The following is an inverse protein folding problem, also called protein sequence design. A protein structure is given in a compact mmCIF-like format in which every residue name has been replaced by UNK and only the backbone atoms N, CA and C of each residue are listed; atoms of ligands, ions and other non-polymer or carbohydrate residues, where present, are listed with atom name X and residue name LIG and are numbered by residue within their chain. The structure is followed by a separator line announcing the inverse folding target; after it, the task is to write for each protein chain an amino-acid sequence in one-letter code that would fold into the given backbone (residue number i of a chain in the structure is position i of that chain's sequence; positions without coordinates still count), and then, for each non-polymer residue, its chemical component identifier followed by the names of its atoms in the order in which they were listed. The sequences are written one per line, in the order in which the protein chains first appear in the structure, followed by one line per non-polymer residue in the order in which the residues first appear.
data_IF_196679475005
#
_entry.id   IF_196679475005
#
_cell.length_a   1.000
_cell.length_b   1.000
_cell.length_c   1.000
_cell.angle_alpha   90.00
_cell.angle_beta   90.00
_cell.angle_gamma   90.00
#
_symmetry.space_group_name_H-M   'P 1'
#
loop_
_entity.id
_entity.type
_entity.pdbx_description
1 polymer ?
#
# COMPACT_ATOMS: atom_id res chain seq x y z
N UNK A 1 -13.40 25.85 64.80
CA UNK A 1 -13.61 26.24 63.41
C UNK A 1 -12.69 25.33 62.98
N UNK A 2 -13.24 24.58 62.11
CA UNK A 2 -12.20 23.73 61.06
C UNK A 2 -12.06 24.21 59.62
N UNK A 3 -11.23 24.39 59.39
CA UNK A 3 -10.68 25.41 58.00
C UNK A 3 -10.45 24.33 57.21
N UNK A 4 -11.51 24.18 55.90
CA UNK A 4 -11.23 23.76 54.81
C UNK A 4 -10.75 23.91 54.17
N UNK A 5 -9.42 23.45 53.90
CA UNK A 5 -8.48 23.89 52.80
C UNK A 5 -8.77 23.14 50.98
N UNK A 6 -9.21 23.43 50.48
CA UNK A 6 -9.96 23.06 49.16
C UNK A 6 -8.29 23.06 47.95
N UNK A 7 -8.08 22.08 47.88
CA UNK A 7 -7.28 21.85 47.06
C UNK A 7 -7.52 22.34 45.26
N UNK A 8 -7.58 23.08 45.16
CA UNK A 8 -7.62 23.62 43.73
C UNK A 8 -6.84 22.70 42.88
N UNK A 9 -6.85 21.37 42.03
CA UNK A 9 -6.25 20.85 40.94
C UNK A 9 -6.02 21.48 39.59
N UNK A 10 -5.38 22.49 39.59
CA UNK A 10 -5.07 22.82 38.12
C UNK A 10 -4.89 21.71 36.89
N UNK A 11 -5.13 21.34 36.35
CA UNK A 11 -5.11 20.20 34.97
C UNK A 11 -5.09 20.91 33.83
N UNK A 12 -3.68 21.16 33.81
CA UNK A 12 -2.69 21.36 32.66
C UNK A 12 -3.31 20.50 31.35
N UNK A 13 -3.96 21.09 30.51
CA UNK A 13 -4.23 19.88 29.23
C UNK A 13 -3.05 20.39 28.18
N UNK A 14 -2.24 19.76 28.15
CA UNK A 14 -0.89 19.69 27.49
C UNK A 14 -2.09 19.20 25.82
N UNK A 15 -2.29 19.94 25.06
CA UNK A 15 -2.84 19.93 23.47
C UNK A 15 -1.39 19.33 22.98
N UNK A 16 -1.05 18.40 22.74
CA UNK A 16 -0.31 17.90 21.85
C UNK A 16 -1.00 18.20 20.52
N UNK A 17 -0.18 19.18 19.68
CA UNK A 17 -0.94 19.30 18.64
C UNK A 17 -0.67 18.25 17.73
N UNK A 18 -0.91 17.45 17.39
CA UNK A 18 -0.52 16.48 16.63
C UNK A 18 -0.55 16.66 15.21
N UNK A 19 0.60 16.54 14.53
CA UNK A 19 1.36 16.96 13.14
C UNK A 19 0.85 17.21 11.92
N UNK A 20 0.25 17.98 11.98
CA UNK A 20 -0.66 18.39 10.53
C UNK A 20 0.14 17.11 9.33
N UNK A 21 -0.81 16.33 8.03
CA UNK A 21 -0.20 15.96 7.10
C UNK A 21 -0.62 16.95 6.07
N UNK A 22 0.51 17.29 5.37
CA UNK A 22 0.45 17.56 4.22
C UNK A 22 1.08 16.97 2.93
N UNK A 23 1.63 15.77 3.59
CA UNK A 23 2.39 15.02 2.13
C UNK A 23 2.86 13.55 2.91
N UNK A 24 2.19 12.73 1.80
CA UNK A 24 2.73 11.42 2.26
C UNK A 24 3.34 10.66 0.48
N UNK A 25 4.90 10.56 0.93
CA UNK A 25 5.43 9.82 0.01
C UNK A 25 5.50 7.96 -0.21
N UNK A 26 5.00 7.32 -0.82
CA UNK A 26 4.84 6.12 -0.74
C UNK A 26 5.76 5.24 -1.92
N UNK A 27 5.84 3.68 -2.22
CA UNK A 27 6.89 3.27 -2.74
C UNK A 27 7.06 1.60 -2.50
N UNK A 28 7.10 0.96 -3.12
CA UNK A 28 7.26 -0.65 -3.58
C UNK A 28 8.48 -1.55 -3.67
N UNK A 29 8.49 -2.39 -3.82
CA UNK A 29 9.91 -3.39 -4.78
C UNK A 29 11.08 -2.89 -4.75
N UNK A 30 11.65 -2.96 -3.01
CA UNK A 30 13.27 -2.26 -2.76
C UNK A 30 13.92 -3.59 -2.63
N UNK A 31 14.57 -3.91 -3.94
CA UNK A 31 16.09 -5.47 -3.54
C UNK A 31 16.91 -4.58 -2.75
N UNK A 32 17.08 -5.07 -2.02
CA UNK A 32 18.20 -5.19 -0.68
C UNK A 32 19.54 -5.30 -1.38
N UNK A 33 19.67 -6.03 -2.24
CA UNK A 33 20.95 -6.10 -2.67
C UNK A 33 21.44 -4.79 -4.15
N UNK A 34 20.50 -4.26 -4.38
CA UNK A 34 20.71 -3.15 -5.82
C UNK A 34 20.72 -2.11 -4.56
N UNK A 35 21.13 -0.95 -5.80
CA UNK A 35 21.69 0.49 -5.34
C UNK A 35 20.14 1.08 -5.03
N UNK A 36 20.29 1.74 -4.35
CA UNK A 36 19.21 2.61 -3.78
C UNK A 36 19.12 3.90 -3.76
N UNK A 37 19.46 4.64 -5.36
CA UNK A 37 19.50 6.25 -5.34
C UNK A 37 18.75 7.05 -5.33
N UNK A 38 17.43 6.28 -4.95
CA UNK A 38 15.97 6.86 -5.34
C UNK A 38 16.21 7.67 -4.18
N UNK A 39 16.12 7.39 -3.13
CA UNK A 39 16.46 7.94 -1.46
C UNK A 39 16.61 9.24 -2.03
N UNK A 40 17.56 9.79 -2.39
CA UNK A 40 17.76 11.15 -2.63
C UNK A 40 16.55 12.20 -2.73
N UNK A 41 15.84 12.05 -3.94
CA UNK A 41 14.80 12.19 -4.45
C UNK A 41 13.47 12.38 -3.16
N UNK A 42 13.62 11.61 -3.12
CA UNK A 42 12.30 11.13 -1.52
C UNK A 42 13.02 11.63 -0.60
N UNK A 43 13.89 11.71 0.06
CA UNK A 43 14.38 12.65 1.00
C UNK A 43 14.39 14.41 0.78
N UNK A 44 14.78 14.00 -0.51
CA UNK A 44 14.71 15.89 -0.95
C UNK A 44 12.74 16.32 -0.68
N UNK A 45 11.39 15.19 -1.01
CA UNK A 45 10.43 15.83 -0.85
C UNK A 45 9.94 16.30 0.36
N UNK A 46 10.31 15.70 2.02
CA UNK A 46 10.16 15.84 2.69
C UNK A 46 9.02 15.61 3.18
N UNK A 47 8.34 14.34 2.94
CA UNK A 47 6.94 14.08 3.54
C UNK A 47 6.89 13.87 4.75
N UNK A 48 5.54 14.03 5.36
CA UNK A 48 5.39 14.13 6.68
C UNK A 48 5.44 12.36 7.12
N UNK A 49 4.73 11.67 6.21
CA UNK A 49 4.88 9.89 6.09
C UNK A 49 5.33 9.25 4.64
N UNK A 50 6.29 8.18 5.10
CA UNK A 50 6.64 7.33 4.18
C UNK A 50 6.35 5.90 4.03
N UNK A 51 4.98 5.46 2.88
CA UNK A 51 4.22 4.26 3.34
C UNK A 51 5.18 3.50 2.03
N UNK A 52 5.51 2.19 2.89
CA UNK A 52 6.18 1.07 2.29
C UNK A 52 5.38 -0.09 2.01
N UNK A 53 5.04 0.05 0.46
CA UNK A 53 3.78 -0.50 0.12
C UNK A 53 4.07 -2.63 -0.57
N UNK A 54 4.79 -2.80 0.72
CA UNK A 54 5.61 -3.97 0.52
C UNK A 54 6.37 -4.28 -0.82
N UNK A 55 7.07 -5.63 -0.85
CA UNK A 55 8.21 -5.87 -1.80
C UNK A 55 9.32 -5.19 -0.86
N UNK A 56 9.07 -5.12 0.26
CA UNK A 56 10.32 -4.21 1.31
C UNK A 56 11.59 -4.85 1.53
N UNK A 57 11.90 -6.03 1.05
CA UNK A 57 12.92 -6.99 0.59
C UNK A 57 12.47 -8.03 -0.11
N UNK A 58 13.34 -8.97 -0.86
CA UNK A 58 13.33 -9.83 -1.72
C UNK A 58 13.71 -11.24 -0.90
N UNK A 59 13.38 -11.93 0.20
CA UNK A 59 13.68 -12.61 0.63
C UNK A 59 12.91 -13.84 0.80
N UNK A 60 12.19 -14.48 -0.65
CA UNK A 60 11.62 -15.63 -1.34
C UNK A 60 12.50 -16.97 -1.31
N UNK A 61 12.43 -17.96 -0.84
CA UNK A 61 13.04 -19.39 -1.14
C UNK A 61 11.67 -19.84 -1.86
N UNK A 62 12.19 -20.01 -3.17
CA UNK A 62 11.64 -20.68 -4.41
C UNK A 62 11.50 -22.39 -4.33
N UNK A 63 12.86 -22.68 -3.69
CA UNK A 63 13.11 -23.87 -3.30
C UNK A 63 12.63 -24.89 -2.09
N UNK A 64 13.07 -23.94 -0.95
CA UNK A 64 12.74 -24.57 0.21
C UNK A 64 10.73 -23.93 0.91
N UNK A 65 10.76 -22.67 0.36
CA UNK A 65 10.11 -21.72 0.72
C UNK A 65 10.34 -21.63 2.92
N UNK A 66 11.48 -21.88 2.94
CA UNK A 66 11.90 -21.13 4.07
C UNK A 66 12.25 -20.23 4.50
N UNK A 67 12.35 -19.71 5.63
CA UNK A 67 12.71 -17.95 5.88
C UNK A 67 13.45 -17.49 6.46
N UNK A 68 15.03 -18.63 6.10
CA UNK A 68 16.55 -17.99 6.27
C UNK A 68 16.97 -17.09 5.57
N UNK A 69 16.35 -17.44 4.41
CA UNK A 69 16.68 -16.02 3.32
C UNK A 69 15.98 -14.96 3.67
N UNK A 70 14.56 -14.55 3.75
CA UNK A 70 13.64 -13.62 4.17
C UNK A 70 14.62 -12.71 6.01
N UNK A 71 15.04 -13.54 6.60
CA UNK A 71 15.67 -13.03 7.79
C UNK A 71 16.85 -12.50 7.18
N UNK A 72 17.45 -12.84 6.65
CA UNK A 72 19.18 -12.43 5.90
C UNK A 72 18.33 -11.11 5.31
N UNK A 73 17.58 -11.09 4.47
CA UNK A 73 17.53 -10.14 3.48
C UNK A 73 16.82 -8.88 4.27
N UNK A 74 16.23 -9.09 5.56
CA UNK A 74 15.58 -7.80 6.20
C UNK A 74 17.17 -7.68 7.14
N UNK A 75 18.22 -8.37 7.61
CA UNK A 75 19.26 -7.36 7.98
C UNK A 75 19.70 -6.71 7.19
N UNK A 76 20.18 -7.24 5.57
CA UNK A 76 20.91 -6.24 5.04
C UNK A 76 19.89 -4.80 4.65
N UNK A 77 18.88 -5.22 4.35
CA UNK A 77 18.03 -4.20 4.73
C UNK A 77 17.95 -2.88 5.73
N UNK A 78 17.96 -3.45 7.17
CA UNK A 78 18.46 -2.71 8.07
C UNK A 78 19.73 -1.83 7.86
N UNK A 79 20.89 -2.66 7.37
CA UNK A 79 21.90 -1.62 7.61
C UNK A 79 22.43 -0.70 6.23
N UNK A 80 21.56 -0.59 5.39
CA UNK A 80 21.20 0.80 4.18
C UNK A 80 21.32 2.44 5.11
N UNK A 81 22.38 2.94 4.88
CA UNK A 81 22.67 4.15 5.61
C UNK A 81 21.20 5.07 4.86
N UNK A 82 20.91 5.43 3.72
CA UNK A 82 19.83 6.30 2.97
C UNK A 82 18.17 5.55 3.99
N UNK A 83 18.52 4.61 3.59
CA UNK A 83 16.97 3.51 4.81
C UNK A 83 17.15 4.46 6.00
N UNK A 84 18.06 4.13 7.17
CA UNK A 84 17.80 4.87 8.31
C UNK A 84 17.88 6.20 8.18
N UNK A 85 18.12 7.08 7.72
CA UNK A 85 18.05 8.71 7.13
C UNK A 85 16.36 8.85 6.95
N UNK A 86 15.64 7.92 6.29
CA UNK A 86 14.59 8.47 6.33
C UNK A 86 14.26 7.91 6.96
N UNK A 87 13.88 6.58 8.40
CA UNK A 87 13.26 6.73 9.33
C UNK A 87 13.56 7.52 10.38
N UNK A 88 14.63 8.60 10.58
CA UNK A 88 14.95 9.55 11.19
C UNK A 88 14.18 10.76 10.85
N UNK A 89 13.85 10.66 9.33
CA UNK A 89 13.07 12.20 8.90
C UNK A 89 11.88 12.15 8.84
N UNK A 90 11.06 10.73 8.71
CA UNK A 90 9.65 10.72 8.58
C UNK A 90 9.24 9.84 9.52
N UNK A 91 7.84 9.77 9.67
CA UNK A 91 7.22 8.66 10.20
C UNK A 91 6.67 7.87 9.08
N UNK A 92 7.20 6.63 9.57
CA UNK A 92 7.83 5.26 8.50
C UNK A 92 5.87 4.35 8.96
N UNK A 93 5.49 3.84 7.98
CA UNK A 93 4.64 2.98 8.19
C UNK A 93 4.31 1.94 6.83
N UNK A 94 4.29 0.65 7.13
CA UNK A 94 4.62 -0.32 6.28
C UNK A 94 3.31 -1.41 6.12
N UNK A 95 3.66 -2.10 4.79
CA UNK A 95 3.13 -3.64 4.85
C UNK A 95 3.83 -4.29 4.15
N UNK A 96 3.29 -5.53 3.92
CA UNK A 96 4.32 -6.45 3.25
C UNK A 96 3.55 -6.69 1.78
N UNK A 97 4.39 -7.23 0.97
CA UNK A 97 3.88 -8.26 -0.39
C UNK A 97 4.13 -9.50 -0.34
N UNK A 98 4.54 -9.74 -1.27
CA UNK A 98 4.72 -11.82 -1.59
C UNK A 98 6.23 -11.92 -1.58
N UNK A 99 7.42 -10.72 -2.02
CA UNK A 99 8.32 -11.25 -1.72
C UNK A 99 9.44 -11.08 -0.28
N UNK A 100 8.17 -10.01 0.59
CA UNK A 100 8.58 -9.51 2.23
C UNK A 100 8.00 -10.64 2.63
N UNK A 101 6.17 -11.46 2.66
CA UNK A 101 5.67 -12.61 2.55
C UNK A 101 6.54 -13.76 3.02
N UNK A 102 7.33 -13.68 1.95
CA UNK A 102 8.59 -15.27 1.78
C UNK A 102 8.30 -16.15 0.24
N UNK A 103 6.79 -15.76 0.07
CA UNK A 103 6.94 -16.89 -1.55
C UNK A 103 6.35 -15.91 -2.53
N UNK A 104 6.69 -15.83 -3.25
CA UNK A 104 6.16 -15.65 -5.03
C UNK A 104 4.65 -15.55 -5.04
N UNK A 105 4.11 -14.95 -5.16
CA UNK A 105 2.32 -14.88 -5.50
C UNK A 105 1.80 -15.45 -4.33
N UNK A 106 2.37 -15.69 -2.98
CA UNK A 106 1.87 -16.17 -1.89
C UNK A 106 0.54 -16.23 -1.07
N UNK A 107 -0.22 -16.94 -0.44
CA UNK A 107 -1.77 -16.50 -0.25
C UNK A 107 -2.03 -17.48 1.23
N UNK A 108 -2.93 -18.00 1.36
CA UNK A 108 -3.60 -18.26 2.45
C UNK A 108 -2.86 -20.07 2.84
N UNK A 109 -2.39 -20.43 1.64
CA UNK A 109 -1.46 -21.80 1.59
C UNK A 109 -0.27 -21.83 1.85
N UNK A 110 0.87 -20.73 2.41
CA UNK A 110 1.47 -20.53 2.60
C UNK A 110 1.98 -21.09 4.06
N UNK A 111 2.92 -22.07 4.49
CA UNK A 111 2.80 -22.71 5.57
C UNK A 111 3.66 -21.82 6.67
N UNK A 112 4.58 -20.98 6.14
CA UNK A 112 5.30 -20.67 6.93
C UNK A 112 4.97 -18.62 7.28
N UNK A 113 3.93 -18.56 6.97
CA UNK A 113 2.88 -17.23 7.01
C UNK A 113 3.22 -16.54 8.05
N UNK A 114 2.90 -17.22 9.74
CA UNK A 114 2.74 -16.70 11.15
C UNK A 114 4.53 -16.42 11.11
N UNK A 115 5.61 -17.18 10.83
CA UNK A 115 6.76 -16.77 11.62
C UNK A 115 7.49 -15.72 10.31
N UNK A 116 6.44 -15.36 8.83
CA UNK A 116 7.39 -14.72 8.00
C UNK A 116 6.58 -12.94 9.05
N UNK A 117 5.37 -13.43 9.70
CA UNK A 117 4.85 -12.12 10.32
C UNK A 117 5.28 -11.72 11.66
N UNK A 118 6.20 -12.93 11.96
CA UNK A 118 7.22 -12.07 13.06
C UNK A 118 8.24 -11.64 12.67
N UNK A 119 8.85 -12.15 11.94
CA UNK A 119 9.71 -11.76 10.81
C UNK A 119 9.66 -10.28 10.33
N UNK A 120 8.95 -9.99 10.24
CA UNK A 120 8.08 -8.44 9.62
C UNK A 120 7.72 -7.45 10.94
N UNK A 121 7.58 -7.81 11.78
CA UNK A 121 7.14 -7.50 13.14
C UNK A 121 8.75 -6.55 14.08
N UNK A 122 9.72 -7.84 13.45
CA UNK A 122 11.10 -7.97 14.55
C UNK A 122 11.75 -6.67 13.07
N UNK A 123 11.60 -6.68 11.90
CA UNK A 123 12.59 -5.26 11.40
C UNK A 123 11.18 -4.66 11.26
N UNK A 124 10.35 -4.08 11.19
CA UNK A 124 9.58 -2.82 11.35
C UNK A 124 9.57 -2.25 12.76
N UNK A 125 10.00 -3.23 14.13
CA UNK A 125 10.00 -2.58 15.17
C UNK A 125 9.12 -2.30 15.59
N UNK A 126 8.12 -3.14 15.06
CA UNK A 126 6.25 -3.21 15.71
C UNK A 126 6.10 -3.01 17.19
N UNK A 127 5.65 -1.96 17.48
CA UNK A 127 4.73 -1.99 19.41
C UNK A 127 4.27 -3.14 19.53
N UNK A 128 4.42 -4.06 20.73
CA UNK A 128 3.76 -4.94 21.08
C UNK A 128 2.59 -4.69 21.33
N UNK A 129 1.95 -2.97 21.51
CA UNK A 129 0.48 -2.59 21.82
C UNK A 129 -0.27 -2.60 20.32
N UNK A 130 0.92 -2.15 19.03
CA UNK A 130 0.52 -2.13 17.83
C UNK A 130 -1.15 -3.48 17.23
N UNK A 131 -1.67 -2.71 16.63
CA UNK A 131 -3.46 -3.56 15.85
C UNK A 131 -2.79 -4.62 15.61
N UNK A 132 -1.91 -4.58 14.70
CA UNK A 132 -1.05 -5.57 13.67
C UNK A 132 -1.11 -6.05 14.49
N UNK A 133 -0.71 -6.69 15.73
CA UNK A 133 -0.23 -7.97 16.75
C UNK A 133 -1.60 -8.33 17.30
N UNK A 134 -2.96 -7.73 17.16
CA UNK A 134 -3.88 -8.69 18.15
C UNK A 134 -4.71 -9.53 17.16
N UNK A 135 -4.38 -10.06 15.65
CA UNK A 135 -4.92 -11.02 14.85
C UNK A 135 -3.87 -11.12 14.26
N UNK A 136 -3.79 -12.34 13.18
CA UNK A 136 -3.44 -13.08 12.07
C UNK A 136 -3.35 -11.74 10.97
N UNK A 137 -2.26 -11.82 10.54
CA UNK A 137 -2.35 -10.67 8.91
C UNK A 137 -2.45 -9.43 9.33
N UNK A 138 -1.53 -8.24 8.37
CA UNK A 138 -0.91 -6.88 8.74
C UNK A 138 -2.26 -6.14 8.34
N UNK A 139 -3.51 -6.17 8.69
CA UNK A 139 -4.40 -5.02 8.44
C UNK A 139 -4.89 -4.10 9.45
N UNK A 140 -4.49 -3.09 9.37
CA UNK A 140 -4.35 -2.18 10.41
C UNK A 140 -4.79 -0.63 9.96
N UNK A 141 -5.35 0.48 10.97
CA UNK A 141 -5.79 1.53 10.22
C UNK A 141 -4.75 2.95 10.63
N UNK A 142 -4.76 4.12 10.23
CA UNK A 142 -3.95 5.01 10.84
C UNK A 142 -5.12 6.37 10.94
N UNK A 143 -5.80 7.23 11.38
CA UNK A 143 -5.92 8.15 11.44
C UNK A 143 -5.01 9.15 11.69
N UNK A 144 -4.69 10.40 11.04
CA UNK A 144 -3.81 11.71 10.98
C UNK A 144 -4.65 13.02 11.00
N UNK A 145 -4.26 14.07 11.19
CA UNK A 145 -5.27 15.43 10.72
C UNK A 145 -4.80 15.69 9.46
N UNK A 146 -5.12 16.35 8.71
CA UNK A 146 -5.20 17.19 7.43
C UNK A 146 -5.30 18.04 7.87
N UNK A 147 -4.37 19.28 6.88
CA UNK A 147 -5.32 20.67 6.98
C UNK A 147 -6.61 20.88 7.16
N UNK A 148 -7.84 20.50 6.68
CA UNK A 148 -9.23 20.82 6.49
C UNK A 148 -9.75 19.03 6.53
N UNK A 149 -9.53 18.62 7.67
CA UNK A 149 -10.38 17.57 7.84
C UNK A 149 -9.42 16.11 8.34
N UNK A 150 -10.00 15.71 8.35
CA UNK A 150 -9.69 14.13 8.93
C UNK A 150 -8.86 13.03 7.68
N UNK A 151 -7.87 12.40 7.93
CA UNK A 151 -7.51 11.32 6.94
C UNK A 151 -7.63 9.85 7.21
N UNK A 152 -8.21 9.24 6.57
CA UNK A 152 -8.30 7.77 7.29
C UNK A 152 -7.12 6.89 6.36
N UNK A 153 -5.83 6.24 6.73
CA UNK A 153 -5.44 5.14 6.07
C UNK A 153 -5.78 3.78 6.60
N UNK A 154 -6.22 3.01 5.67
CA UNK A 154 -6.68 1.56 5.67
C UNK A 154 -5.90 0.70 5.28
N UNK A 155 -4.74 -0.13 5.74
CA UNK A 155 -3.97 -1.47 5.28
C UNK A 155 -4.55 -2.62 5.19
N UNK A 156 -4.38 -3.14 3.74
CA UNK A 156 -5.53 -4.20 3.97
C UNK A 156 -4.31 -5.29 3.61
N UNK A 157 -4.26 -6.53 4.41
CA UNK A 157 -3.30 -7.66 4.23
C UNK A 157 -3.99 -8.09 2.83
N UNK A 158 -3.36 -8.47 1.93
CA UNK A 158 -3.72 -8.78 0.28
C UNK A 158 -2.86 -10.47 0.15
N UNK A 159 -1.99 -10.70 1.36
CA UNK A 159 -1.51 -12.04 1.15
C UNK A 159 -1.86 -13.22 1.97
N UNK A 160 -2.13 -13.54 3.53
CA UNK A 160 -2.26 -13.98 4.79
C UNK A 160 -3.32 -15.00 4.27
N UNK A 161 -4.33 -14.19 3.68
CA UNK A 161 -5.60 -14.82 3.67
C UNK A 161 -6.37 -14.87 2.68
N UNK A 162 -5.18 -14.67 1.16
CA UNK A 162 -5.70 -14.80 -0.19
C UNK A 162 -5.65 -16.17 -0.69
N UNK A 163 -6.30 -16.51 -1.04
CA UNK A 163 -6.76 -17.57 -2.00
C UNK A 163 -6.06 -17.63 -2.85
N UNK A 164 -5.45 -19.40 -3.36
CA UNK A 164 -4.65 -19.15 -4.71
C UNK A 164 -5.26 -19.07 -5.90
N UNK A 165 -4.58 -18.24 -6.75
CA UNK A 165 -5.60 -17.64 -8.36
C UNK A 165 -5.23 -18.57 -9.15
N UNK A 166 -5.85 -19.13 -10.18
CA UNK A 166 -5.83 -20.15 -11.20
C UNK A 166 -5.18 -19.48 -12.21
N UNK A 167 -4.27 -20.26 -12.58
CA UNK A 167 -2.67 -20.35 -13.19
C UNK A 167 -3.49 -20.25 -14.68
N UNK A 168 -2.83 -19.33 -15.69
CA UNK A 168 -3.58 -19.10 -16.85
C UNK A 168 -3.02 -20.38 -17.61
N UNK A 169 -3.60 -20.79 -18.54
CA UNK A 169 -4.14 -21.83 -19.98
C UNK A 169 -3.34 -21.32 -20.79
N UNK A 170 -2.85 -20.10 -20.96
CA UNK A 170 -2.27 -19.67 -21.89
C UNK A 170 -0.57 -18.37 -21.49
N UNK A 171 0.20 -18.92 -20.96
CA UNK A 171 1.55 -17.92 -20.08
C UNK A 171 1.88 -17.23 -21.41
N UNK A 172 1.79 -15.88 -21.08
CA UNK A 172 2.60 -14.67 -21.58
C UNK A 172 1.52 -13.74 -22.66
N UNK A 173 0.49 -14.82 -22.70
CA UNK A 173 -0.02 -14.27 -23.68
C UNK A 173 -1.20 -12.60 -23.26
N UNK A 174 -1.33 -12.14 -23.98
CA UNK A 174 -1.98 -10.73 -23.36
C UNK A 174 -3.28 -10.94 -22.26
N UNK A 175 -3.06 -10.39 -21.15
CA UNK A 175 -4.48 -10.42 -20.26
C UNK A 175 -4.59 -11.70 -19.79
N UNK A 176 -3.44 -12.50 -20.57
CA UNK A 176 -3.67 -14.02 -19.38
C UNK A 176 -1.70 -13.92 -18.88
N UNK A 177 -1.12 -13.28 -18.64
CA UNK A 177 0.22 -13.42 -18.59
C UNK A 177 0.74 -13.99 -17.51
N UNK A 178 -0.34 -14.60 -16.15
CA UNK A 178 -0.20 -15.24 -15.47
C UNK A 178 -1.32 -16.11 -15.03
N UNK A 179 -2.24 -15.31 -15.04
CA UNK A 179 -3.44 -16.00 -13.94
C UNK A 179 -4.91 -15.52 -14.77
N UNK A 180 -6.27 -16.21 -14.96
CA UNK A 180 -7.03 -16.39 -15.24
C UNK A 180 -8.38 -15.51 -14.44
N UNK A 181 -9.20 -15.47 -14.44
CA UNK A 181 -9.85 -14.85 -13.61
C UNK A 181 -11.00 -16.37 -12.97
N UNK A 182 -11.25 -16.25 -11.64
CA UNK A 182 -11.84 -17.02 -10.85
C UNK A 182 -13.57 -16.85 -10.71
N UNK A 183 -14.11 -17.17 -11.00
CA UNK A 183 -15.73 -16.99 -10.93
C UNK A 183 -16.05 -17.50 -9.63
N UNK A 184 -15.25 -18.21 -9.04
CA UNK A 184 -15.88 -19.09 -7.64
C UNK A 184 -16.08 -18.26 -6.21
N UNK A 185 -16.76 -18.15 -5.86
CA UNK A 185 -17.16 -16.90 -5.07
C UNK A 185 -16.86 -17.73 -3.80
N UNK A 186 -16.26 -18.40 -3.10
CA UNK A 186 -15.95 -18.83 -1.67
C UNK A 186 -14.18 -18.50 -2.24
N UNK A 187 -13.29 -17.80 -3.17
CA UNK A 187 -12.85 -17.73 -3.37
C UNK A 187 -12.26 -16.22 -2.33
N UNK A 188 -11.43 -15.95 -1.51
CA UNK A 188 -11.34 -14.35 -1.13
C UNK A 188 -9.96 -13.76 -1.29
N UNK A 189 -9.26 -12.71 -1.27
CA UNK A 189 -8.10 -12.08 -1.09
C UNK A 189 -8.58 -11.67 0.40
N UNK A 190 -9.15 -11.30 1.24
CA UNK A 190 -8.93 -10.41 2.18
C UNK A 190 -9.29 -11.67 3.32
N UNK A 191 -10.19 -12.72 3.58
CA UNK A 191 -10.69 -13.38 4.23
C UNK A 191 -11.82 -13.05 4.82
N UNK A 192 -12.61 -13.85 5.87
CA UNK A 192 -13.79 -13.18 6.73
C UNK A 192 -13.44 -11.96 7.52
N UNK A 193 -12.39 -12.47 8.26
CA UNK A 193 -12.36 -11.65 9.59
C UNK A 193 -12.10 -10.06 8.59
N UNK A 194 -11.20 -10.32 8.56
CA UNK A 194 -10.51 -8.93 7.45
C UNK A 194 -11.45 -8.32 7.14
N UNK A 195 -12.57 -9.07 6.11
CA UNK A 195 -13.86 -8.53 5.58
C UNK A 195 -14.94 -7.57 6.43
N UNK A 196 -15.03 -8.46 7.67
CA UNK A 196 -15.77 -7.99 8.59
C UNK A 196 -15.16 -6.43 9.42
N UNK A 197 -13.74 -6.47 9.49
CA UNK A 197 -13.03 -4.84 10.08
C UNK A 197 -13.00 -4.13 9.16
N UNK A 198 -12.64 -4.15 7.72
CA UNK A 198 -12.82 -3.52 6.50
C UNK A 198 -14.35 -2.55 7.08
N UNK A 199 -15.20 -3.84 7.24
CA UNK A 199 -16.86 -3.25 6.93
C UNK A 199 -16.94 -1.77 8.16
N UNK A 200 -16.11 -2.24 9.10
CA UNK A 200 -16.15 -1.71 10.21
C UNK A 200 -15.80 -0.02 9.64
N UNK A 201 -14.41 -0.24 9.73
CA UNK A 201 -13.67 0.93 9.43
C UNK A 201 -14.33 1.82 8.30
N UNK A 202 -14.75 1.25 7.09
CA UNK A 202 -15.34 1.87 6.34
C UNK A 202 -16.27 3.21 6.85
N UNK A 203 -17.01 2.26 7.52
CA UNK A 203 -18.37 3.33 8.64
C UNK A 203 -17.68 4.40 9.30
N UNK A 204 -16.68 4.31 9.83
CA UNK A 204 -15.78 5.90 10.27
C UNK A 204 -15.96 7.05 9.24
N UNK A 205 -16.14 7.82 9.86
CA UNK A 205 -16.25 9.23 8.93
C UNK A 205 -15.19 9.85 8.55
N UNK A 206 -14.50 10.24 7.73
CA UNK A 206 -13.11 10.70 7.31
C UNK A 206 -13.59 11.32 6.32
N UNK A 207 -12.48 12.49 6.50
CA UNK A 207 -12.68 13.28 5.09
C UNK A 207 -11.95 13.03 3.65
N UNK A 208 -10.96 12.53 4.26
CA UNK A 208 -10.05 11.55 2.78
C UNK A 208 -9.68 10.28 3.54
N UNK A 209 -9.86 9.18 2.33
CA UNK A 209 -9.78 8.20 2.96
C UNK A 209 -8.68 7.31 1.85
N UNK A 210 -7.69 6.89 2.52
CA UNK A 210 -6.23 6.00 1.77
C UNK A 210 -7.22 4.48 1.96
N UNK A 211 -6.87 3.78 1.03
CA UNK A 211 -7.07 2.40 1.19
C UNK A 211 -5.50 1.64 0.16
N UNK A 212 -4.90 0.84 1.40
CA UNK A 212 -3.26 0.37 0.64
C UNK A 212 -3.56 -0.79 0.59
N UNK A 213 -3.75 -1.06 -0.80
CA UNK A 213 -3.74 -2.55 -1.37
C UNK A 213 -2.75 -3.32 -2.28
N UNK A 214 -1.95 -4.29 -1.89
CA UNK A 214 -0.74 -4.25 -2.71
C UNK A 214 -1.16 -4.49 -3.80
N UNK A 215 -2.10 -6.05 -4.11
CA UNK A 215 -2.34 -5.91 -5.33
C UNK A 215 -3.43 -4.71 -5.90
N UNK A 216 -3.55 -4.67 -7.22
CA UNK A 216 -4.52 -3.58 -7.79
C UNK A 216 -5.80 -3.94 -8.17
N UNK A 217 -6.59 -3.24 -7.67
CA UNK A 217 -7.91 -3.02 -7.54
C UNK A 217 -8.58 -2.64 -8.48
N UNK A 218 -8.06 -1.41 -9.24
CA UNK A 218 -8.47 -0.72 -9.83
C UNK A 218 -8.23 -1.67 -11.61
N UNK A 219 -6.92 -1.60 -12.20
CA UNK A 219 -6.61 -1.80 -13.45
C UNK A 219 -6.92 -3.34 -13.60
N UNK A 220 -7.13 -3.41 -15.28
CA UNK A 220 -7.80 -4.20 -16.03
C UNK A 220 -6.46 -4.83 -16.99
N UNK A 221 -5.97 -4.03 -17.85
CA UNK A 221 -5.16 -4.27 -18.90
C UNK A 221 -4.44 -5.41 -18.67
N UNK A 222 -4.46 -6.47 -18.04
CA UNK A 222 -2.85 -7.46 -17.99
C UNK A 222 -3.92 -8.29 -16.99
N UNK A 223 -2.77 -9.63 -17.17
CA UNK A 223 -3.23 -11.02 -16.31
C UNK A 223 -2.55 -11.39 -15.39
N UNK A 224 -1.69 -10.61 -14.62
CA UNK A 224 -0.71 -10.50 -13.48
C UNK A 224 -2.14 -9.93 -12.08
N UNK A 225 -1.47 -10.56 -11.00
CA UNK A 225 -2.24 -10.45 -9.81
C UNK A 225 -2.86 -8.63 -9.71
N UNK A 226 -3.97 -9.21 -9.43
CA UNK A 226 -5.08 -7.94 -9.02
C UNK A 226 -6.67 -8.73 -8.68
N UNK A 227 -7.33 -7.89 -8.22
CA UNK A 227 -8.71 -7.98 -7.36
C UNK A 227 -9.47 -8.69 -8.45
N UNK A 228 -9.23 -7.95 -9.88
CA UNK A 228 -10.18 -8.35 -11.15
C UNK A 228 -10.36 -10.21 -11.42
N UNK A 229 -8.92 -10.50 -10.86
CA UNK A 229 -8.77 -11.81 -10.90
C UNK A 229 -10.18 -13.34 -9.66
N UNK A 230 -10.71 -12.22 -8.84
CA UNK A 230 -11.88 -12.68 -7.90
C UNK A 230 -12.92 -11.54 -8.20
N UNK A 231 -13.55 -11.61 -9.65
CA UNK A 231 -14.84 -10.82 -9.46
C UNK A 231 -16.09 -10.69 -8.57
N UNK A 232 -16.00 -11.29 -8.45
CA UNK A 232 -16.81 -11.27 -7.00
C UNK A 232 -16.55 -10.38 -6.17
N UNK A 233 -15.44 -10.69 -5.63
CA UNK A 233 -15.22 -9.96 -4.46
C UNK A 233 -14.93 -8.67 -4.52
N UNK A 234 -14.06 -8.21 -5.85
CA UNK A 234 -14.03 -6.80 -6.45
C UNK A 234 -15.06 -6.00 -6.40
N UNK A 235 -16.15 -6.88 -6.54
CA UNK A 235 -17.47 -6.04 -6.62
C UNK A 235 -18.38 -5.92 -5.33
N UNK A 236 -17.67 -6.90 -4.37
CA UNK A 236 -18.11 -7.12 -3.05
C UNK A 236 -17.34 -5.94 -2.72
N UNK A 237 -16.05 -5.48 -2.97
CA UNK A 237 -15.28 -4.14 -2.08
C UNK A 237 -16.01 -2.71 -2.79
N UNK A 238 -16.31 -2.56 -4.18
CA UNK A 238 -17.04 -1.46 -4.33
C UNK A 238 -18.62 -1.02 -3.97
N UNK A 239 -19.39 -2.16 -3.79
CA UNK A 239 -20.20 -2.91 -3.24
C UNK A 239 -20.38 -1.82 -2.01
N UNK A 240 -19.18 -2.25 -0.57
CA UNK A 240 -19.05 -1.82 0.25
C UNK A 240 -19.01 -0.39 0.18
N UNK A 241 -18.08 0.15 -0.35
CA UNK A 241 -17.24 1.47 -0.58
C UNK A 241 -18.86 2.45 -0.76
N UNK A 242 -19.33 1.83 -1.95
CA UNK A 242 -20.78 3.40 -2.38
C UNK A 242 -21.50 3.02 -1.23
N UNK A 243 -21.69 2.02 -0.01
CA UNK A 243 -22.35 1.72 1.44
C UNK A 243 -22.41 2.70 2.16
N UNK A 244 -20.74 3.23 2.10
CA UNK A 244 -20.13 3.60 3.52
C UNK A 244 -19.07 4.63 3.36
N UNK A 245 -18.87 4.73 2.18
CA UNK A 245 -18.22 6.13 1.96
C UNK A 245 -19.06 7.66 1.18
N UNK A 246 -18.80 9.17 1.34
CA UNK A 246 -19.37 9.87 0.80
C UNK A 246 -18.30 10.82 0.28
N UNK A 247 -17.27 10.37 0.02
CA UNK A 247 -15.83 11.04 -0.30
C UNK A 247 -15.17 10.51 -1.09
N UNK A 248 -15.00 11.14 -2.37
CA UNK A 248 -13.63 10.07 -3.07
C UNK A 248 -12.91 9.35 -2.50
N UNK A 249 -12.18 8.38 -2.65
CA UNK A 249 -10.84 7.04 -2.28
C UNK A 249 -10.00 7.07 -3.22
N UNK A 250 -8.99 7.12 -2.47
CA UNK A 250 -7.64 7.01 -2.63
C UNK A 250 -7.37 5.86 -2.30
N UNK A 251 -6.38 4.92 -3.82
CA UNK A 251 -5.90 3.20 -3.45
C UNK A 251 -4.66 3.60 -4.00
N UNK A 252 -3.44 2.83 -2.93
CA UNK A 252 -1.93 2.78 -3.08
C UNK A 252 -1.84 1.44 -3.58
N UNK A 253 -0.94 1.04 -4.56
CA UNK A 253 -0.75 -0.08 -4.44
C UNK A 253 0.69 -0.42 -5.27
N UNK A 254 1.31 -1.44 -4.90
CA UNK A 254 2.58 -1.80 -5.24
C UNK A 254 2.62 -3.33 -6.70
N UNK A 255 3.74 -3.92 -6.03
CA UNK A 255 3.56 -5.38 -6.78
C UNK A 255 4.09 -5.45 -8.47
N UNK A 256 3.96 -4.42 -9.34
CA UNK A 256 3.78 -4.45 -11.01
C UNK A 256 4.75 -4.28 -11.48
N UNK A 257 5.93 -3.51 -10.82
CA UNK A 257 7.45 -3.04 -11.62
C UNK A 257 7.49 -2.01 -12.17
N UNK A 258 6.32 -1.21 -12.04
CA UNK A 258 5.87 -0.26 -12.94
C UNK A 258 4.81 0.86 -12.16
N UNK A 259 4.72 1.98 -12.65
CA UNK A 259 3.85 3.31 -11.86
C UNK A 259 2.70 3.53 -12.87
N UNK A 260 1.61 3.86 -12.64
CA UNK A 260 0.36 4.48 -13.07
C UNK A 260 -0.56 4.98 -12.21
N UNK A 261 -1.37 5.67 -13.03
CA UNK A 261 -2.71 6.78 -12.06
C UNK A 261 -3.55 5.87 -13.14
N UNK A 262 -4.75 5.49 -12.25
CA UNK A 262 -6.42 4.84 -12.71
C UNK A 262 -7.37 5.57 -11.78
N UNK A 263 -8.48 5.48 -12.61
CA UNK A 263 -9.51 6.06 -12.28
C UNK A 263 -10.60 4.89 -12.18
N UNK A 264 -11.41 5.05 -11.55
CA UNK A 264 -13.08 4.27 -11.83
C UNK A 264 -13.71 4.99 -10.68
N UNK A 265 -15.42 5.07 -11.73
CA UNK A 265 -16.64 5.36 -11.33
C UNK A 265 -17.24 4.65 -10.85
N UNK A 266 -17.36 4.47 -9.74
CA UNK A 266 -18.59 3.20 -8.50
C UNK A 266 -20.16 3.68 -9.26
N UNK A 267 -21.37 2.51 -9.19
CA UNK A 267 -22.67 2.53 -9.21
C UNK A 267 -23.33 4.04 -8.63
N UNK A 268 -22.69 3.98 -7.52
CA UNK A 268 -23.16 5.39 -6.64
C UNK A 268 -22.51 6.78 -7.21
N UNK A 269 -21.55 6.70 -7.91
CA UNK A 269 -21.09 8.03 -8.51
C UNK A 269 -19.55 8.70 -7.73
N UNK A 270 -19.18 7.56 -6.98
CA UNK A 270 -18.36 7.87 -6.49
C UNK A 270 -16.70 7.69 -7.44
N UNK A 271 -16.01 8.67 -6.94
CA UNK A 271 -14.63 8.47 -7.44
C UNK A 271 -13.93 7.63 -7.04
N UNK A 272 -13.28 6.72 -7.81
CA UNK A 272 -11.87 6.08 -6.81
C UNK A 272 -10.49 6.11 -7.60
N UNK A 273 -9.53 6.48 -7.05
CA UNK A 273 -8.17 6.68 -7.55
C UNK A 273 -7.19 6.07 -7.24
N UNK A 274 -6.43 5.38 -8.11
CA UNK A 274 -5.66 4.46 -8.07
C UNK A 274 -4.38 4.90 -8.22
N UNK A 275 -3.18 4.87 -7.10
CA UNK A 275 -2.30 5.38 -7.77
C UNK A 275 -1.23 3.96 -7.78
N UNK A 276 -0.27 3.71 -8.30
CA UNK A 276 0.38 2.29 -8.37
C UNK A 276 1.69 2.82 -8.46
N UNK A 277 2.77 2.53 -7.67
CA UNK A 277 3.92 3.07 -7.48
C UNK A 277 5.14 1.61 -7.11
N UNK A 278 5.43 1.54 -7.97
CA UNK A 278 6.29 -0.06 -8.05
C UNK A 278 6.96 0.43 -9.28
N UNK A 279 8.47 0.64 -8.92
CA UNK A 279 9.27 0.31 -8.22
C UNK A 279 10.16 1.26 -7.68
N UNK A 280 11.19 1.12 -6.51
CA UNK A 280 11.49 2.00 -5.71
C UNK A 280 13.18 1.24 -6.83
N UNK A 281 13.58 0.14 -7.20
CA UNK A 281 14.67 0.23 -7.75
C UNK A 281 14.93 -1.29 -8.54
N UNK A 282 13.49 -1.96 -8.26
CA UNK A 282 13.75 -3.31 -9.52
C UNK A 282 12.30 -3.04 -10.66
N UNK A 283 12.60 -1.99 -11.68
CA UNK A 283 11.53 -1.75 -12.61
C UNK A 283 11.66 -2.53 -13.89
N UNK A 284 10.62 -3.12 -14.16
CA UNK A 284 10.50 -3.94 -15.41
C UNK A 284 11.24 -3.06 -16.77
N UNK A 285 11.18 -1.99 -17.01
CA UNK A 285 11.74 -1.57 -17.96
C UNK A 285 13.00 -1.59 -18.03
N UNK A 286 13.79 -1.80 -16.78
CA UNK A 286 15.10 -2.79 -16.93
C UNK A 286 15.77 -3.14 -17.01
N UNK A 287 14.03 -4.44 -17.54
CA UNK A 287 14.81 -5.38 -18.10
C UNK A 287 14.00 -5.74 -19.53
N UNK A 288 12.88 -5.27 -20.11
CA UNK A 288 12.41 -4.98 -21.32
C UNK A 288 13.37 -3.89 -22.21
N UNK A 289 14.48 -3.40 -21.51
CA UNK A 289 14.61 -1.65 -22.22
C UNK A 289 14.06 -0.79 -22.37
N UNK A 290 12.64 -0.43 -21.66
CA UNK A 290 11.87 0.61 -22.38
C UNK A 290 11.24 1.19 -21.23
N UNK A 291 11.06 2.71 -21.17
CA UNK A 291 10.52 3.66 -20.59
C UNK A 291 8.86 3.31 -20.10
N UNK A 292 8.29 3.37 -21.08
CA UNK A 292 6.90 3.38 -21.00
C UNK A 292 6.44 1.84 -21.64
N UNK A 293 4.89 1.65 -21.29
CA UNK A 293 4.39 0.18 -21.80
C UNK A 293 2.97 0.91 -22.25
N UNK A 294 2.68 0.11 -23.27
CA UNK A 294 2.06 0.02 -24.41
C UNK A 294 1.08 -1.09 -24.30
N UNK A 295 1.06 -1.15 -22.58
CA UNK A 295 0.32 -2.34 -22.21
C UNK A 295 -0.55 -2.03 -22.49
N UNK A 296 -2.08 -2.19 -22.53
CA UNK A 296 -3.01 -1.80 -22.85
C UNK A 296 -3.02 -1.50 -21.66
N UNK A 297 -3.57 -0.52 -21.81
CA UNK A 297 -4.25 0.16 -20.60
C UNK A 297 -5.49 -0.78 -19.81
N UNK A 298 -6.38 -0.67 -20.41
CA UNK A 298 -7.66 -1.26 -20.07
C UNK A 298 -8.21 0.63 -19.93
N UNK A 299 -9.95 0.49 -20.25
CA UNK A 299 -10.40 1.82 -19.78
C UNK A 299 -10.19 2.71 -18.59
N UNK A 300 -9.74 2.56 -17.35
CA UNK A 300 -9.54 3.14 -16.44
C UNK A 300 -7.87 4.06 -15.73
N UNK A 301 -6.88 3.68 -17.10
CA UNK A 301 -5.79 3.79 -16.92
C UNK A 301 -5.96 4.94 -17.40
N UNK A 302 -4.98 6.25 -17.06
CA UNK A 302 -4.58 7.79 -17.15
C UNK A 302 -3.00 7.68 -17.41
N UNK A 303 -2.87 8.14 -18.58
CA UNK A 303 -1.66 8.26 -18.83
C UNK A 303 -0.91 6.65 -19.44
N UNK A 304 0.47 6.82 -19.45
CA UNK A 304 0.98 6.09 -19.89
C UNK A 304 1.66 4.80 -18.29
N UNK A 305 2.05 3.83 -18.62
CA UNK A 305 2.52 3.14 -17.36
C UNK A 305 3.81 3.39 -17.55
N UNK A 306 4.25 3.91 -16.61
CA UNK A 306 5.85 4.47 -16.80
C UNK A 306 6.82 2.99 -15.79
N UNK A 307 7.79 2.68 -17.04
CA UNK A 307 7.98 1.17 -16.27
C UNK A 307 10.16 1.50 -16.23
N UNK A 308 10.87 2.59 -15.15
CA UNK A 308 11.17 2.96 -14.09
C UNK A 308 11.07 3.29 -13.22
N UNK A 309 12.26 3.11 -12.05
CA UNK A 309 12.11 3.38 -11.07
C UNK A 309 11.32 4.72 -10.48
N UNK A 310 10.60 4.61 -9.52
CA UNK A 310 9.61 5.59 -9.44
C UNK A 310 8.79 5.24 -7.91
N UNK A 311 8.28 6.51 -7.36
CA UNK A 311 7.51 6.51 -6.00
C UNK A 311 6.84 7.53 -6.27
N UNK A 312 5.57 7.33 -6.22
CA UNK A 312 4.24 8.11 -5.32
C UNK A 312 4.54 9.12 -4.61
N UNK A 313 3.90 10.53 -4.63
CA UNK A 313 3.33 11.75 -3.88
C UNK A 313 2.19 11.95 -3.97
N UNK A 314 1.54 11.95 -2.45
CA UNK A 314 0.20 12.37 -1.91
C UNK A 314 0.30 13.97 -1.36
N UNK A 315 -0.30 14.63 -1.94
CA UNK A 315 -0.25 16.46 -1.39
C UNK A 315 -1.61 16.67 -1.44
N UNK A 316 -1.51 17.31 0.01
CA UNK A 316 -2.72 17.84 1.05
C UNK A 316 -2.68 19.44 0.73
N UNK A 317 -3.45 20.00 -0.63
CA UNK A 317 -3.31 20.99 -0.04
C UNK A 317 -5.11 21.71 0.36
N UNK A 318 -4.22 23.00 0.79
CA UNK A 318 -5.26 23.99 1.75
C UNK A 318 -7.09 24.13 1.26
N UNK A 319 -6.94 23.80 0.05
CA UNK A 319 -8.38 24.02 -0.25
C UNK A 319 -9.12 23.27 -0.74
N UNK A 320 -8.66 21.51 0.34
CA UNK A 320 -9.39 20.37 -0.23
C UNK A 320 -9.11 19.96 -1.60
N UNK A 321 -7.84 20.16 -2.30
CA UNK A 321 -6.96 19.48 -3.43
C UNK A 321 -6.26 18.93 -3.03
N UNK A 322 -6.46 17.19 -3.59
CA UNK A 322 -5.36 16.63 -3.67
C UNK A 322 -4.32 16.03 -4.66
N UNK A 323 -3.23 16.21 -4.98
CA UNK A 323 -2.61 16.16 -6.13
C UNK A 323 -2.08 14.56 -5.49
N UNK A 324 -2.16 13.58 -6.74
CA UNK A 324 -1.30 12.45 -6.60
C UNK A 324 -0.46 12.96 -7.91
N UNK A 325 1.05 12.10 -7.61
CA UNK A 325 1.68 12.00 -8.37
C UNK A 325 2.59 10.84 -8.51
N UNK A 326 3.23 10.65 -9.69
CA UNK A 326 3.97 9.55 -9.88
C UNK A 326 5.51 10.40 -10.11
N UNK A 327 6.51 9.90 -9.75
CA UNK A 327 7.91 10.41 -9.71
C UNK A 327 8.43 9.64 -10.48
N UNK A 328 9.81 10.19 -10.77
CA UNK A 328 11.00 9.06 -10.92
C UNK A 328 12.28 9.14 -10.47
N UNK A 329 13.19 8.44 -10.67
CA UNK A 329 14.29 8.52 -9.59
C UNK A 329 14.92 9.72 -9.27
N UNK A 330 14.65 10.71 -10.04
CA UNK A 330 15.47 11.98 -9.81
C UNK A 330 14.49 13.10 -9.40
N UNK A 331 12.89 12.77 -8.94
CA UNK A 331 12.16 13.32 -8.55
C UNK A 331 11.27 14.04 -9.63
N UNK A 332 11.45 14.17 -11.05
CA UNK A 332 10.34 14.51 -11.85
C UNK A 332 9.44 14.27 -12.05
N UNK A 333 8.42 14.70 -11.95
CA UNK A 333 6.62 14.28 -12.19
C UNK A 333 6.79 13.41 -13.73
N UNK A 334 6.40 12.31 -13.07
CA UNK A 334 6.11 11.34 -14.51
C UNK A 334 4.50 11.58 -14.94
N UNK A 335 4.16 11.73 -13.65
CA UNK A 335 2.43 11.50 -14.58
C UNK A 335 1.70 12.16 -12.89
N UNK A 336 0.49 13.26 -13.26
CA UNK A 336 -0.15 13.74 -11.82
C UNK A 336 -1.24 14.00 -12.59
N UNK A 337 -2.60 13.68 -11.24
CA UNK A 337 -3.61 14.14 -11.29
C UNK A 337 -4.03 15.12 -9.95
N UNK A 338 -5.16 16.12 -9.94
CA UNK A 338 -5.25 16.60 -8.82
C UNK A 338 -7.17 16.53 -9.08
N UNK A 339 -7.55 16.32 -7.94
CA UNK A 339 -9.17 16.35 -7.48
C UNK A 339 -9.77 16.86 -6.10
N UNK A 340 -10.85 17.07 -5.92
CA UNK A 340 -10.94 17.73 -4.64
C UNK A 340 -11.57 16.60 -4.26
N UNK A 341 -11.42 16.43 -2.04
CA UNK A 341 -11.80 15.73 -1.50
C UNK A 341 -13.58 16.09 -0.33
#
# INVERSE_FOLDING_TARGET
MKLIIALVTVIFSFSVNAKTIEKIALGSCLHQDRSQPIWEAILYEKSDIFIFMGDNVYGDDKKTGKLEKLKKTYDLQKNRIPFNELKETNEITAIWDDHDYGINDGGASFPYKEDAEKLFFDFWEIPEGHEXRSHPGLYFEIXREXENGTLQIIFLDTRYFKSDFIPTDQKDAPXKEXYXNDXDPSKTILGXKQWKWXSXKLKEKXDVRIIVSXIQXIAEGHGYEKWGLLPXEKEXFYXLIDSNSSNNIIIISGDRHAGGIYKXTTKAGLNIYXLTSSSLNLPVGGWIGXXESXEXPGPKRIGALYLMENYGLIEFXSNNKVFLSLKDITGKTXNKIXFNY
#
